data_IF_260609340804
#
_entry.id   IF_260609340804
#
_cell.length_a   1.000
_cell.length_b   1.000
_cell.length_c   1.000
_cell.angle_alpha   90.00
_cell.angle_beta   90.00
_cell.angle_gamma   90.00
#
_symmetry.space_group_name_H-M   'P 1'
#
loop_
_entity.id
_entity.type
_entity.pdbx_description
1 polymer ?
#
# COMPACT_ATOMS: atom_id res chain seq x y z
N UNK A 1 8.56 -6.84 -25.11
CA UNK A 1 7.29 -7.64 -24.68
C UNK A 1 7.10 -9.24 -25.37
N UNK A 2 7.87 -10.61 -24.90
CA UNK A 2 8.01 -11.67 -25.81
C UNK A 2 6.01 -12.77 -25.67
N UNK A 3 5.66 -12.18 -24.71
CA UNK A 3 4.19 -12.82 -24.12
C UNK A 3 2.92 -12.07 -23.61
N UNK A 4 3.30 -11.42 -23.36
CA UNK A 4 2.47 -10.99 -22.94
C UNK A 4 1.76 -11.14 -21.17
N UNK A 5 2.46 -12.50 -20.76
CA UNK A 5 2.11 -12.60 -19.39
C UNK A 5 3.24 -12.12 -18.31
N UNK A 6 1.76 -11.51 -17.46
CA UNK A 6 2.51 -11.18 -15.57
C UNK A 6 3.16 -12.41 -14.97
N UNK A 7 4.53 -11.84 -14.89
CA UNK A 7 5.43 -12.90 -13.90
C UNK A 7 5.83 -11.73 -12.67
N UNK A 8 5.74 -12.77 -12.11
CA UNK A 8 6.68 -12.35 -10.60
C UNK A 8 7.96 -12.26 -10.80
N UNK A 9 8.91 -11.12 -10.90
CA UNK A 9 9.84 -11.22 -10.51
C UNK A 9 10.75 -12.48 -10.07
N UNK A 10 10.63 -13.28 -9.15
CA UNK A 10 11.09 -14.06 -8.35
C UNK A 10 11.32 -15.67 -9.51
N UNK A 11 9.92 -15.66 -10.67
CA UNK A 11 10.15 -16.44 -11.75
C UNK A 11 10.75 -16.57 -12.56
N UNK A 12 12.10 -14.79 -12.72
CA UNK A 12 12.65 -15.10 -13.58
C UNK A 12 13.64 -15.81 -13.42
N UNK A 13 14.51 -16.44 -14.95
CA UNK A 13 15.21 -17.19 -14.66
C UNK A 13 16.37 -16.31 -15.29
N UNK A 14 17.84 -16.74 -14.61
CA UNK A 14 18.91 -15.80 -14.94
C UNK A 14 18.55 -14.02 -14.66
N UNK A 15 17.79 -13.57 -13.11
CA UNK A 15 17.79 -11.95 -13.02
C UNK A 15 18.88 -11.48 -12.98
N UNK A 16 18.82 -10.41 -13.66
CA UNK A 16 19.61 -9.30 -13.68
C UNK A 16 19.22 -8.06 -13.10
N UNK A 17 20.33 -7.30 -12.29
CA UNK A 17 20.08 -6.04 -11.83
C UNK A 17 20.20 -4.75 -12.90
N UNK A 18 19.65 -4.23 -13.38
CA UNK A 18 19.13 -3.16 -14.22
C UNK A 18 20.06 -2.33 -14.18
N UNK A 19 20.59 -2.31 -12.72
CA UNK A 19 21.41 -0.47 -12.38
C UNK A 19 23.24 -0.83 -12.69
N UNK A 20 23.51 -2.34 -11.99
CA UNK A 20 24.47 -2.59 -11.76
C UNK A 20 25.37 -3.98 -12.61
N UNK A 21 23.58 -4.61 -13.17
CA UNK A 21 24.02 -5.68 -13.78
C UNK A 21 24.56 -7.13 -13.06
N UNK A 22 24.32 -7.02 -11.80
CA UNK A 22 24.75 -8.17 -10.81
C UNK A 22 23.62 -9.14 -10.90
N UNK A 23 23.63 -10.42 -10.14
CA UNK A 23 21.94 -11.50 -10.34
C UNK A 23 21.93 -10.89 -8.64
N UNK A 24 20.55 -10.25 -8.80
CA UNK A 24 19.99 -10.38 -7.45
C UNK A 24 19.66 -11.11 -6.85
N UNK A 25 19.64 -11.21 -5.22
CA UNK A 25 19.34 -12.60 -4.88
C UNK A 25 17.86 -11.97 -3.88
N UNK A 26 17.21 -13.42 -3.47
CA UNK A 26 16.07 -12.85 -2.38
C UNK A 26 16.54 -12.63 -1.15
N UNK A 27 15.58 -12.08 -0.64
CA UNK A 27 15.75 -11.49 0.83
C UNK A 27 14.88 -11.59 1.89
N UNK A 28 14.02 -12.05 3.18
CA UNK A 28 13.57 -11.75 3.35
C UNK A 28 13.12 -10.31 4.13
N UNK A 29 12.12 -9.93 4.07
CA UNK A 29 12.29 -8.25 4.39
C UNK A 29 10.84 -8.21 5.48
N UNK A 30 10.62 -8.27 7.24
CA UNK A 30 9.44 -8.03 7.72
C UNK A 30 9.05 -6.65 7.36
N UNK A 31 7.54 -6.78 7.51
CA UNK A 31 7.07 -5.38 7.08
C UNK A 31 5.62 -5.05 8.17
N UNK A 32 4.96 -3.96 7.89
CA UNK A 32 4.08 -4.16 8.77
C UNK A 32 2.88 -3.55 7.80
N UNK A 33 1.39 -4.08 8.13
CA UNK A 33 0.44 -4.06 7.18
C UNK A 33 -0.65 -3.53 8.25
N UNK A 34 -1.58 -2.68 7.54
CA UNK A 34 -2.67 -2.01 7.97
C UNK A 34 -4.00 -2.92 7.62
N UNK A 35 -4.62 -3.46 8.86
CA UNK A 35 -5.57 -4.49 8.73
C UNK A 35 -6.98 -3.91 8.29
N UNK A 36 -6.97 -3.50 6.88
CA UNK A 36 -8.28 -2.69 6.32
C UNK A 36 -9.40 -3.79 6.54
N UNK A 37 -9.20 -5.27 6.65
CA UNK A 37 -10.60 -6.13 6.69
C UNK A 37 -11.08 -5.46 8.15
N UNK A 38 -10.49 -5.49 8.87
CA UNK A 38 -11.27 -5.08 10.62
C UNK A 38 -11.89 -3.56 10.11
N UNK A 39 -10.96 -2.70 9.53
CA UNK A 39 -12.16 -1.69 9.59
C UNK A 39 -12.87 -1.42 8.37
N UNK A 40 -13.25 -2.27 7.46
CA UNK A 40 -14.12 -2.31 6.44
C UNK A 40 -15.69 -1.84 6.73
N UNK A 41 -16.60 -2.44 7.72
CA UNK A 41 -17.64 -2.21 8.48
C UNK A 41 -17.85 -1.04 8.91
N UNK A 42 -16.97 -0.38 9.66
CA UNK A 42 -16.77 1.10 10.11
C UNK A 42 -17.12 1.83 9.13
N UNK A 43 -15.74 1.75 8.13
CA UNK A 43 -15.71 2.29 6.95
C UNK A 43 -16.81 3.06 5.68
N UNK A 44 -17.75 1.22 5.81
CA UNK A 44 -18.91 1.19 4.77
C UNK A 44 -20.11 2.04 5.65
N UNK A 45 -20.31 2.18 6.69
CA UNK A 45 -20.74 3.07 7.58
C UNK A 45 -20.42 4.62 7.58
N UNK A 46 -19.23 4.94 7.55
CA UNK A 46 -18.84 6.43 7.77
C UNK A 46 -19.17 6.76 6.02
N UNK A 47 -18.86 5.79 5.00
CA UNK A 47 -19.21 6.45 4.00
C UNK A 47 -20.49 7.00 3.17
N UNK A 48 -21.47 6.16 3.93
CA UNK A 48 -22.75 6.38 4.00
C UNK A 48 -23.08 7.48 4.10
N UNK A 49 -22.66 7.83 5.89
CA UNK A 49 -22.84 8.90 6.00
C UNK A 49 -22.55 10.36 5.51
N UNK A 50 -20.75 10.43 5.14
CA UNK A 50 -20.40 11.26 5.27
C UNK A 50 -20.48 11.77 3.26
N UNK A 51 -20.65 10.57 2.55
CA UNK A 51 -20.85 11.39 1.19
C UNK A 51 -22.13 11.76 1.20
N UNK A 52 -23.30 11.36 1.73
CA UNK A 52 -24.15 12.26 1.71
C UNK A 52 -24.30 13.72 2.78
N UNK A 53 -23.94 13.52 3.48
CA UNK A 53 -23.52 15.03 4.48
C UNK A 53 -22.26 16.09 3.43
N UNK A 54 -21.68 15.60 3.03
CA UNK A 54 -20.30 16.09 2.31
C UNK A 54 -20.55 16.64 0.58
N UNK A 55 -21.81 15.84 0.38
CA UNK A 55 -22.46 16.09 -1.48
C UNK A 55 -21.33 15.65 -2.09
N UNK A 56 -20.95 14.50 -2.07
CA UNK A 56 -19.74 13.85 -2.40
C UNK A 56 -20.43 13.84 -4.03
N UNK A 57 -19.18 14.44 -5.34
CA UNK A 57 -19.20 13.66 -6.98
C UNK A 57 -19.95 12.28 -6.52
N UNK A 58 -20.86 11.54 -7.39
CA UNK A 58 -21.16 10.35 -7.77
C UNK A 58 -20.57 9.67 -8.34
N UNK A 59 -19.13 10.13 -9.04
CA UNK A 59 -18.08 9.56 -9.36
C UNK A 59 -17.31 9.14 -8.02
N UNK A 60 -16.99 9.94 -7.48
CA UNK A 60 -16.59 9.53 -6.06
C UNK A 60 -16.78 8.01 -5.34
N UNK A 61 -18.29 8.76 -4.83
CA UNK A 61 -19.03 7.88 -4.61
C UNK A 61 -19.16 6.16 -4.99
N UNK A 62 -19.20 6.27 -6.36
CA UNK A 62 -19.07 5.04 -7.36
C UNK A 62 -17.72 4.19 -6.77
N UNK A 63 -16.98 5.34 -6.99
CA UNK A 63 -15.09 4.45 -7.27
C UNK A 63 -15.23 4.37 -6.01
N UNK A 64 -15.68 4.91 -4.69
CA UNK A 64 -15.38 4.27 -3.54
C UNK A 64 -15.99 3.17 -3.04
N UNK A 65 -17.59 2.86 -3.10
CA UNK A 65 -17.96 1.54 -3.13
C UNK A 65 -17.61 0.50 -3.49
N UNK A 66 -17.02 0.90 -5.16
CA UNK A 66 -16.46 -0.28 -6.15
C UNK A 66 -15.11 -0.77 -5.08
N UNK A 67 -14.26 0.17 -4.26
CA UNK A 67 -13.01 -0.23 -4.08
C UNK A 67 -13.31 -1.45 -2.58
N UNK A 68 -14.28 -0.86 -1.91
CA UNK A 68 -15.33 -1.52 -0.32
C UNK A 68 -15.80 -2.73 -0.88
N UNK A 69 -16.44 -2.65 -2.00
CA UNK A 69 -17.57 -4.35 -2.19
C UNK A 69 -16.25 -5.13 -2.69
N UNK A 70 -15.43 -5.41 -3.48
CA UNK A 70 -14.02 -6.25 -3.54
C UNK A 70 -13.72 -6.76 -2.61
N UNK A 71 -14.19 -5.97 -1.30
CA UNK A 71 -13.14 -6.48 0.03
C UNK A 71 -11.83 -5.91 0.19
N UNK A 72 -11.78 -5.43 0.75
CA UNK A 72 -10.23 -4.74 1.87
C UNK A 72 -9.52 -5.26 1.95
N UNK A 73 -8.09 -5.39 1.80
CA UNK A 73 -7.31 -6.49 2.38
C UNK A 73 -6.31 -5.66 3.24
N UNK A 74 -5.22 -6.41 4.19
CA UNK A 74 -4.58 -5.89 4.34
C UNK A 74 -3.35 -5.05 3.30
N UNK A 75 -2.89 -3.52 3.52
CA UNK A 75 -1.82 -3.01 2.81
C UNK A 75 -0.66 -2.77 3.38
N UNK A 76 0.29 -2.99 2.72
CA UNK A 76 1.63 -2.72 3.45
C UNK A 76 2.04 -0.91 3.91
N UNK A 77 2.16 -1.13 4.97
CA UNK A 77 2.69 0.31 5.15
C UNK A 77 4.44 0.74 5.55
N UNK A 78 5.12 0.15 5.57
CA UNK A 78 6.58 -0.01 5.52
C UNK A 78 7.21 0.22 4.32
N UNK A 79 8.38 0.65 3.91
CA UNK A 79 9.18 0.48 2.94
C UNK A 79 10.69 0.82 3.75
N UNK A 80 11.46 -0.38 2.54
CA UNK A 80 12.91 -0.49 3.20
C UNK A 80 13.76 1.07 2.35
N UNK A 81 13.43 2.19 2.77
CA UNK A 81 14.09 3.47 2.67
C UNK A 81 14.62 4.18 3.34
N UNK A 82 15.80 5.07 3.33
CA UNK A 82 16.41 6.06 4.05
C UNK A 82 15.46 7.18 4.53
N UNK A 83 14.88 7.79 3.05
CA UNK A 83 14.31 8.57 3.32
C UNK A 83 12.56 8.89 3.32
N UNK A 84 11.85 9.43 4.56
CA UNK A 84 10.47 9.50 5.36
C UNK A 84 10.77 9.12 6.56
N UNK A 85 9.77 9.32 7.02
CA UNK A 85 8.89 9.31 8.69
C UNK A 85 9.40 7.75 9.36
N UNK A 86 10.33 7.95 10.45
CA UNK A 86 11.00 7.05 10.63
C UNK A 86 9.87 6.16 11.63
N UNK A 87 9.55 4.53 11.44
CA UNK A 87 8.84 3.61 12.36
C UNK A 87 9.33 3.57 13.99
N UNK A 88 8.57 3.81 14.95
CA UNK A 88 9.25 4.06 16.05
C UNK A 88 8.43 2.88 16.95
N UNK A 89 9.32 1.41 16.49
CA UNK A 89 9.26 -0.12 16.90
C UNK A 89 10.78 -0.07 16.54
N UNK A 90 11.17 -0.99 17.77
CA UNK A 90 11.81 -1.87 17.80
C UNK A 90 12.22 -3.29 16.47
N UNK A 91 13.56 -3.17 15.76
CA UNK A 91 13.46 -4.15 14.34
C UNK A 91 13.04 -3.64 13.13
N UNK A 92 12.56 -1.74 13.48
CA UNK A 92 12.05 -1.07 11.80
C UNK A 92 13.23 0.38 12.03
N UNK A 93 14.51 -0.20 12.36
CA UNK A 93 15.31 1.27 12.37
C UNK A 93 15.88 1.84 11.06
N UNK A 94 16.14 0.61 10.43
CA UNK A 94 15.95 1.35 8.54
C UNK A 94 14.97 0.91 8.14
N UNK A 95 13.80 1.55 8.18
CA UNK A 95 12.20 1.32 7.82
C UNK A 95 11.68 2.48 7.70
N UNK A 96 10.97 3.30 6.82
CA UNK A 96 10.19 4.21 7.18
C UNK A 96 8.85 3.95 6.61
N UNK A 97 7.74 5.02 7.37
CA UNK A 97 6.58 4.66 6.85
C UNK A 97 6.16 4.70 5.62
N UNK A 98 5.77 3.81 4.34
CA UNK A 98 5.00 4.36 2.94
C UNK A 98 4.48 5.12 2.76
N UNK A 99 5.00 6.34 2.15
CA UNK A 99 4.04 8.05 1.66
C UNK A 99 2.84 7.86 1.26
N UNK A 100 2.07 6.44 0.72
CA UNK A 100 0.27 6.54 0.73
C UNK A 100 -0.12 6.26 2.40
N UNK A 101 0.59 5.66 3.13
CA UNK A 101 0.25 5.73 4.78
C UNK A 101 0.19 7.34 5.06
N UNK A 102 1.26 7.98 4.91
CA UNK A 102 1.77 8.85 6.08
C UNK A 102 1.41 10.36 5.29
N UNK A 103 1.23 10.58 3.79
CA UNK A 103 1.27 11.16 2.85
C UNK A 103 -0.64 12.24 3.66
N UNK A 104 -1.35 11.45 3.58
CA UNK A 104 -2.22 12.08 4.22
C UNK A 104 -2.64 12.93 5.47
N UNK A 105 -1.50 12.27 6.41
CA UNK A 105 -1.53 12.68 8.11
C UNK A 105 -0.72 14.27 7.77
N UNK A 106 0.11 14.60 6.63
CA UNK A 106 0.25 15.49 6.31
C UNK A 106 -0.60 16.64 6.47
N UNK A 107 -1.83 16.86 6.34
CA UNK A 107 -2.89 17.76 6.39
C UNK A 107 -3.15 18.24 7.66
N UNK A 108 -3.10 17.27 8.83
CA UNK A 108 -2.91 18.09 10.48
C UNK A 108 -1.69 18.31 10.69
N UNK A 109 -0.22 18.35 10.24
CA UNK A 109 1.18 18.87 10.83
C UNK A 109 1.08 20.26 10.69
#
# INVERSE_FOLDING_TARGET
DGCGKLLDAMLLKNPRCKVCGTTPAPKEATNLYLDLKKLQGKLDEWVDESSEKGKWSKNSISTTKGWIKKGLEGRCITRDLKWGTPVPLEGYTDKVFYVWFDAPIGYLS
#
